data_IF_800165453623
#
_entry.id   IF_800165453623
#
_cell.length_a   1.000
_cell.length_b   1.000
_cell.length_c   1.000
_cell.angle_alpha   90.00
_cell.angle_beta   90.00
_cell.angle_gamma   90.00
#
_symmetry.space_group_name_H-M   'P 1'
#
loop_
_entity.id
_entity.type
_entity.pdbx_description
1 polymer ?
#
# COMPACT_ATOMS: atom_id res chain seq x y z
N UNK A 1 10.58 18.33 13.69
CA UNK A 1 9.79 17.35 14.00
C UNK A 1 10.08 16.22 12.75
N UNK A 2 9.67 14.81 12.79
CA UNK A 2 9.84 14.27 11.58
C UNK A 2 8.73 13.87 10.25
N UNK A 3 7.70 14.37 10.85
CA UNK A 3 6.65 14.16 9.34
C UNK A 3 6.29 15.49 9.10
N UNK A 4 6.06 15.63 7.86
CA UNK A 4 5.26 16.90 7.02
C UNK A 4 4.25 17.19 7.12
N UNK A 5 4.02 18.10 7.35
CA UNK A 5 2.64 18.82 7.41
C UNK A 5 1.29 18.24 6.67
N UNK A 6 1.45 17.99 5.52
CA UNK A 6 0.97 17.32 4.67
C UNK A 6 0.80 15.71 5.31
N UNK A 7 1.17 14.96 5.77
CA UNK A 7 1.14 13.93 6.47
C UNK A 7 0.34 13.63 7.31
N UNK A 8 0.91 14.69 8.37
CA UNK A 8 -0.27 15.16 8.91
C UNK A 8 -2.00 15.37 9.02
N UNK A 9 -2.22 16.10 7.99
CA UNK A 9 -3.08 16.67 7.32
C UNK A 9 -4.46 15.34 6.60
N UNK A 10 -3.44 14.58 6.38
CA UNK A 10 -4.71 13.63 5.49
C UNK A 10 -4.64 12.06 6.45
N UNK A 11 -3.30 12.76 7.56
CA UNK A 11 -3.88 11.18 8.97
C UNK A 11 -4.94 11.61 9.71
N UNK A 12 -5.37 13.14 10.26
CA UNK A 12 -6.31 13.28 10.94
C UNK A 12 -7.86 13.67 10.17
N UNK A 13 -7.48 13.55 8.73
CA UNK A 13 -9.08 14.04 7.91
C UNK A 13 -8.37 13.32 6.58
N UNK A 14 -8.37 11.80 7.16
CA UNK A 14 -7.96 11.26 5.74
C UNK A 14 -9.57 11.45 4.64
N UNK A 15 -9.25 11.76 3.48
CA UNK A 15 -10.06 11.69 2.40
C UNK A 15 -10.31 10.27 1.65
N UNK A 16 -11.86 10.61 1.40
CA UNK A 16 -11.96 9.07 0.56
C UNK A 16 -12.24 7.55 1.41
N UNK A 17 -12.02 7.50 2.84
CA UNK A 17 -12.31 6.69 3.41
C UNK A 17 -13.75 5.97 3.13
N UNK A 18 -13.65 4.48 2.62
CA UNK A 18 -14.90 4.00 2.60
C UNK A 18 -15.15 2.64 1.59
N UNK A 19 -15.86 2.69 1.07
CA UNK A 19 -15.97 1.25 0.45
C UNK A 19 -17.36 1.17 -0.71
N UNK A 20 -17.16 0.76 -1.56
CA UNK A 20 -18.28 1.13 -2.66
C UNK A 20 -18.44 -1.33 -2.26
N UNK A 21 -19.93 -1.18 -2.93
CA UNK A 21 -20.26 -2.43 -3.21
C UNK A 21 -19.70 -3.14 -4.10
N UNK A 22 -19.31 -4.37 -3.98
CA UNK A 22 -18.50 -5.07 -4.96
C UNK A 22 -19.43 -6.20 -5.75
N UNK A 23 -20.57 -5.96 -6.09
CA UNK A 23 -21.62 -5.84 -7.15
C UNK A 23 -21.66 -4.72 -8.07
N UNK A 24 -21.08 -3.85 -8.69
CA UNK A 24 -21.36 -2.64 -9.41
C UNK A 24 -20.31 -3.43 -10.51
N UNK A 25 -20.33 -3.44 -11.77
CA UNK A 25 -19.30 -4.30 -12.80
C UNK A 25 -18.84 -3.23 -13.09
N UNK A 26 -18.73 -1.68 -12.64
CA UNK A 26 -17.47 -0.69 -12.63
C UNK A 26 -16.59 -0.20 -11.72
N UNK A 27 -16.98 -0.74 -10.98
CA UNK A 27 -15.81 -0.99 -9.48
C UNK A 27 -14.77 -1.98 -9.77
N UNK A 28 -13.39 -1.67 -9.61
CA UNK A 28 -12.09 -2.20 -9.53
C UNK A 28 -11.82 -2.30 -7.95
N UNK A 29 -11.43 -3.90 -7.52
CA UNK A 29 -11.29 -3.79 -6.16
C UNK A 29 -9.26 -4.41 -6.35
N UNK A 30 -8.97 -3.92 -5.70
CA UNK A 30 -7.68 -4.19 -5.48
C UNK A 30 -7.50 -4.14 -3.78
N UNK A 31 -6.62 -5.64 -3.22
CA UNK A 31 -6.61 -5.75 -1.95
C UNK A 31 -4.71 -6.44 -2.22
N UNK A 32 -4.33 -5.26 -1.16
CA UNK A 32 -2.81 -5.62 -1.06
C UNK A 32 -2.42 -6.00 0.31
N UNK A 33 -1.67 -6.64 0.60
CA UNK A 33 -1.06 -6.19 2.40
C UNK A 33 0.25 -6.61 2.43
N UNK A 34 1.08 -6.62 3.11
CA UNK A 34 2.70 -6.58 3.36
C UNK A 34 2.65 -7.75 4.55
N UNK A 35 2.75 -8.54 4.93
CA UNK A 35 2.79 -9.55 6.23
C UNK A 35 3.90 -8.99 7.05
N UNK A 36 4.97 -8.91 6.27
CA UNK A 36 6.23 -8.20 7.32
C UNK A 36 5.85 -6.53 8.09
N UNK A 37 5.11 -6.12 7.82
CA UNK A 37 4.56 -4.92 8.21
C UNK A 37 3.19 -4.87 9.00
N UNK A 38 2.58 -5.88 8.96
CA UNK A 38 0.83 -6.13 9.18
C UNK A 38 0.03 -4.94 8.87
N UNK A 39 0.62 -4.32 7.14
CA UNK A 39 -0.23 -3.41 6.73
C UNK A 39 -1.42 -3.97 6.06
N UNK A 40 -2.62 -3.55 5.80
CA UNK A 40 -3.53 -4.21 4.33
C UNK A 40 -3.86 -3.09 3.55
N UNK A 41 -4.29 -2.68 2.76
CA UNK A 41 -5.13 -2.03 2.19
C UNK A 41 -6.10 -2.70 0.89
N UNK A 42 -7.16 -2.16 1.53
CA UNK A 42 -8.01 -2.41 0.27
C UNK A 42 -8.67 -0.90 -0.60
N UNK A 43 -8.24 -1.25 -1.71
CA UNK A 43 -8.50 0.08 -3.05
C UNK A 43 -9.57 -0.46 -3.66
N UNK A 44 -10.94 0.67 -3.84
CA UNK A 44 -11.77 0.50 -4.84
C UNK A 44 -12.18 1.53 -5.37
N UNK A 45 -12.03 1.49 -6.83
CA UNK A 45 -11.74 2.63 -7.88
C UNK A 45 -13.15 2.60 -8.95
N UNK A 46 -13.69 3.31 -8.87
CA UNK A 46 -15.38 3.19 -9.47
C UNK A 46 -14.72 4.26 -11.25
N UNK A 47 -14.96 3.42 -12.21
CA UNK A 47 -14.37 3.51 -13.24
C UNK A 47 -15.59 3.57 -14.05
N UNK A 48 -15.41 4.80 -15.08
CA UNK A 48 -16.57 5.06 -16.25
C UNK A 48 -16.00 3.88 -17.27
N UNK A 49 -16.77 2.98 -17.95
CA UNK A 49 -16.91 2.27 -19.18
C UNK A 49 -16.38 2.37 -20.25
N UNK A 50 -16.95 4.29 -20.69
CA UNK A 50 -16.94 4.63 -21.93
C UNK A 50 -15.85 5.44 -22.09
N UNK A 51 -14.96 5.91 -20.54
CA UNK A 51 -13.67 7.22 -20.67
C UNK A 51 -12.25 6.58 -20.13
N UNK A 52 -12.61 5.24 -19.46
CA UNK A 52 -11.57 4.48 -18.69
C UNK A 52 -10.94 5.49 -18.18
N UNK A 53 -11.82 6.31 -17.10
CA UNK A 53 -11.60 7.22 -16.25
C UNK A 53 -11.96 7.28 -14.98
N UNK A 54 -11.31 7.38 -14.04
CA UNK A 54 -11.35 7.06 -12.65
C UNK A 54 -12.60 7.74 -12.14
N UNK A 55 -13.94 8.06 -12.02
CA UNK A 55 -15.26 8.49 -11.63
C UNK A 55 -14.70 8.87 -10.13
N UNK A 56 -14.46 7.94 -9.49
CA UNK A 56 -14.53 8.04 -7.36
C UNK A 56 -13.32 6.57 -7.09
N UNK A 57 -13.05 7.27 -5.75
CA UNK A 57 -11.82 6.32 -5.49
C UNK A 57 -12.57 6.50 -3.94
N UNK A 58 -12.05 5.43 -3.20
CA UNK A 58 -12.26 4.66 -1.77
C UNK A 58 -11.64 3.92 -1.40
N UNK A 59 -10.62 4.05 -0.41
CA UNK A 59 -9.89 3.21 0.29
C UNK A 59 -10.36 2.65 1.59
N UNK A 60 -10.21 1.70 2.09
CA UNK A 60 -10.00 0.63 3.91
C UNK A 60 -8.79 0.26 3.79
N UNK A 61 -7.63 1.32 4.73
CA UNK A 61 -6.09 0.68 5.19
C UNK A 61 -5.89 0.21 6.58
N UNK A 62 -5.40 -0.82 7.11
CA UNK A 62 -5.28 -1.08 8.49
C UNK A 62 -3.93 -1.19 8.23
N UNK A 63 -2.83 -0.04 9.04
CA UNK A 63 -1.40 0.12 9.25
C UNK A 63 -1.68 1.17 9.78
N UNK A 64 -0.16 1.37 9.38
CA UNK A 64 1.02 2.72 9.98
C UNK A 64 0.19 3.92 9.28
N UNK A 65 0.05 5.35 10.17
CA UNK A 65 -0.73 6.61 10.29
C UNK A 65 0.12 7.24 8.63
N UNK A 66 1.22 6.71 8.33
CA UNK A 66 2.04 7.05 7.29
C UNK A 66 1.56 6.17 5.55
N UNK A 67 0.93 4.90 5.81
CA UNK A 67 0.08 3.94 4.98
C UNK A 67 -1.01 5.13 4.57
N UNK A 68 -1.82 4.99 5.71
CA UNK A 68 -2.85 6.01 5.64
C UNK A 68 -2.98 7.16 4.74
N UNK A 69 -1.75 7.60 5.35
CA UNK A 69 -1.36 9.14 4.60
C UNK A 69 -1.37 9.24 3.07
N UNK A 70 -0.37 8.45 2.72
CA UNK A 70 0.01 7.73 1.24
C UNK A 70 -0.96 7.28 0.63
N UNK A 71 -2.13 6.75 0.89
CA UNK A 71 -3.39 5.71 0.50
C UNK A 71 -4.21 7.18 -0.07
N UNK A 72 -4.45 8.03 1.22
CA UNK A 72 -5.16 9.27 0.89
C UNK A 72 -5.20 10.54 -0.09
N UNK A 73 -3.27 10.64 0.28
CA UNK A 73 -3.17 11.48 -1.19
C UNK A 73 -2.88 10.55 -2.47
N UNK A 74 -2.97 9.21 -2.68
CA UNK A 74 -3.01 8.56 -3.87
C UNK A 74 -4.77 8.45 -4.42
N UNK A 75 -5.52 8.35 -3.40
CA UNK A 75 -7.00 8.38 -4.06
C UNK A 75 -7.40 9.79 -4.88
N UNK A 76 -6.96 11.10 -4.56
CA UNK A 76 -6.93 12.45 -4.63
C UNK A 76 -6.40 12.06 -6.31
N UNK A 77 -5.25 11.85 -6.49
CA UNK A 77 -4.41 11.93 -7.30
C UNK A 77 -5.32 10.85 -8.48
N UNK A 78 -5.71 9.82 -8.46
CA UNK A 78 -6.38 9.07 -9.20
C UNK A 78 -7.67 9.53 -9.73
N UNK A 79 -8.05 10.50 -8.84
CA UNK A 79 -9.47 10.81 -9.31
C UNK A 79 -9.70 11.77 -10.30
N UNK A 80 -10.31 11.42 -11.50
CA UNK A 80 -10.40 12.34 -12.82
C UNK A 80 -9.30 11.70 -13.88
N UNK A 81 -8.62 10.98 -13.50
CA UNK A 81 -7.38 10.12 -14.25
C UNK A 81 -8.04 9.16 -15.40
N UNK A 82 -7.32 8.47 -16.17
CA UNK A 82 -7.51 7.27 -16.76
C UNK A 82 -6.78 6.52 -16.22
N UNK A 83 -7.07 5.25 -16.63
CA UNK A 83 -6.60 4.17 -16.17
C UNK A 83 -4.68 4.06 -16.25
N UNK A 84 -4.73 4.68 -17.53
CA UNK A 84 -3.41 4.99 -18.16
C UNK A 84 -2.62 6.03 -17.53
N UNK A 85 -3.01 6.86 -16.72
CA UNK A 85 -2.15 7.92 -15.86
C UNK A 85 -2.52 7.56 -14.71
N UNK A 86 -3.03 6.49 -14.46
CA UNK A 86 -3.00 6.23 -12.82
C UNK A 86 -1.81 5.23 -12.91
N UNK A 87 -1.79 4.59 -14.10
CA UNK A 87 -0.33 3.34 -13.84
C UNK A 87 0.71 4.33 -14.30
N UNK A 88 0.33 5.45 -14.62
CA UNK A 88 2.03 6.49 -14.70
C UNK A 88 2.53 6.79 -13.27
N UNK A 89 1.88 6.53 -12.13
CA UNK A 89 2.06 6.83 -10.83
C UNK A 89 3.10 6.13 -10.18
N UNK A 90 4.47 6.87 -9.89
CA UNK A 90 5.27 5.94 -9.21
C UNK A 90 5.06 5.93 -7.66
N UNK A 91 5.72 5.28 -6.92
CA UNK A 91 5.98 5.27 -5.94
C UNK A 91 6.87 6.52 -4.89
N UNK A 92 7.71 6.94 -6.10
CA UNK A 92 8.66 7.84 -5.95
C UNK A 92 7.88 9.19 -5.83
N UNK A 93 7.08 9.16 -6.79
CA UNK A 93 6.33 10.76 -6.71
C UNK A 93 5.37 10.72 -5.36
N UNK A 94 5.23 9.95 -4.60
CA UNK A 94 4.24 9.59 -3.36
C UNK A 94 5.25 9.99 -2.28
N UNK A 95 6.22 8.89 -2.15
CA UNK A 95 7.58 9.48 -1.37
C UNK A 95 7.86 10.98 -1.31
N UNK A 96 8.34 11.49 -2.26
CA UNK A 96 8.20 12.82 -2.67
C UNK A 96 7.61 13.64 -2.21
N UNK A 97 6.18 13.72 -2.37
CA UNK A 97 5.40 14.41 -1.74
C UNK A 97 5.15 14.32 -0.71
N UNK A 98 5.11 13.35 0.24
CA UNK A 98 5.31 13.41 1.44
C UNK A 98 5.95 13.39 2.43
N UNK A 99 7.36 13.89 2.00
CA UNK A 99 8.68 13.82 2.22
C UNK A 99 9.20 12.87 3.05
N UNK A 100 9.16 11.51 2.56
CA UNK A 100 9.03 10.08 3.76
C UNK A 100 10.18 10.10 3.92
N UNK A 101 11.20 9.85 4.74
CA UNK A 101 12.42 9.07 5.32
C UNK A 101 12.75 7.53 4.39
N UNK A 102 13.88 7.47 4.16
CA UNK A 102 14.15 6.28 2.67
C UNK A 102 13.68 5.21 3.31
N UNK A 103 13.63 4.95 4.24
CA UNK A 103 13.12 3.73 5.58
C UNK A 103 11.70 3.14 5.04
N UNK A 104 10.76 4.43 5.08
CA UNK A 104 9.27 4.36 4.91
C UNK A 104 8.60 4.26 3.09
N UNK A 105 9.59 3.93 2.21
CA UNK A 105 9.06 4.24 0.89
C UNK A 105 8.29 2.51 0.31
N UNK A 106 8.05 1.53 1.59
CA UNK A 106 7.35 0.28 1.51
C UNK A 106 5.67 0.92 1.20
N UNK A 107 5.55 1.94 2.20
CA UNK A 107 4.23 1.90 2.07
C UNK A 107 4.13 2.84 0.36
N UNK A 108 4.73 3.57 0.24
CA UNK A 108 4.18 3.77 -1.18
C UNK A 108 4.72 2.77 -2.39
N UNK A 109 5.23 1.84 -2.26
CA UNK A 109 4.97 0.41 -3.03
C UNK A 109 3.86 -0.41 -3.09
N UNK A 110 3.19 -0.17 -1.70
CA UNK A 110 2.39 -0.98 -1.37
C UNK A 110 1.02 0.16 -2.00
N UNK A 111 1.03 1.38 -2.21
CA UNK A 111 0.16 2.18 -2.57
C UNK A 111 0.10 2.08 -4.15
N UNK A 112 0.80 1.51 -4.81
CA UNK A 112 1.53 1.69 -6.40
C UNK A 112 1.01 0.33 -6.54
N UNK A 113 1.29 -0.63 -5.56
CA UNK A 113 0.70 -2.26 -6.26
C UNK A 113 -1.36 -2.58 -6.22
N UNK A 114 -1.46 -1.83 -4.75
CA UNK A 114 -3.14 -1.69 -4.84
C UNK A 114 -3.78 -0.85 -6.01
N UNK A 115 -3.03 -0.23 -6.89
CA UNK A 115 -3.45 0.88 -7.88
C UNK A 115 -3.23 -0.42 -8.94
N UNK A 116 -2.25 -0.91 -9.52
CA UNK A 116 -2.52 -1.88 -10.51
C UNK A 116 -3.35 -3.14 -10.26
N UNK A 117 -3.42 -4.08 -9.11
CA UNK A 117 -4.05 -4.84 -8.89
C UNK A 117 -5.78 -4.09 -8.89
N UNK A 118 -6.16 -3.23 -8.31
CA UNK A 118 -7.35 -2.65 -8.56
C UNK A 118 -7.82 -2.07 -10.46
N UNK A 119 -6.70 -2.06 -11.26
CA UNK A 119 -7.08 -1.46 -12.46
C UNK A 119 -7.30 -3.08 -13.50
N UNK A 120 -6.32 -3.80 -13.02
CA UNK A 120 -6.33 -5.45 -13.39
C UNK A 120 -7.48 -6.12 -12.89
N UNK A 121 -8.08 -5.92 -11.80
CA UNK A 121 -9.48 -6.50 -11.35
C UNK A 121 -10.42 -5.81 -12.34
N UNK A 122 -10.13 -4.67 -12.69
CA UNK A 122 -11.27 -4.38 -13.48
C UNK A 122 -11.46 -4.51 -14.74
N UNK A 123 -10.49 -4.72 -14.84
CA UNK A 123 -10.26 -5.32 -16.81
C UNK A 123 -10.60 -6.69 -16.71
N UNK A 124 -10.19 -8.06 -16.08
CA UNK A 124 -10.60 -9.07 -16.12
C UNK A 124 -12.30 -8.98 -15.76
N UNK A 125 -13.00 -7.86 -15.10
CA UNK A 125 -14.39 -7.78 -14.57
C UNK A 125 -14.83 -7.47 -16.49
N UNK A 126 -14.18 -6.41 -16.42
CA UNK A 126 -14.98 -6.21 -17.90
C UNK A 126 -14.56 -7.55 -19.45
N UNK A 127 -13.93 -8.83 -18.80
CA UNK A 127 -14.00 -9.97 -19.77
C UNK A 127 -14.56 -10.79 -19.45
N UNK A 128 -15.54 -10.44 -18.38
CA UNK A 128 -16.33 -11.68 -18.04
C UNK A 128 -15.78 -12.75 -16.54
N UNK A 129 -14.83 -12.40 -16.18
CA UNK A 129 -14.04 -13.00 -14.66
C UNK A 129 -14.10 -12.60 -13.61
N UNK A 130 -15.36 -12.76 -13.06
CA UNK A 130 -15.46 -12.72 -11.73
C UNK A 130 -14.45 -13.25 -10.93
N UNK A 131 -13.29 -12.41 -10.18
CA UNK A 131 -12.78 -13.18 -8.93
C UNK A 131 -13.27 -12.43 -7.86
N UNK A 132 -13.32 -12.88 -7.08
CA UNK A 132 -13.92 -12.42 -5.53
C UNK A 132 -12.46 -11.79 -4.58
N UNK A 133 -11.82 -10.74 -4.61
CA UNK A 133 -10.77 -10.34 -4.04
C UNK A 133 -9.70 -11.40 -3.47
N UNK A 134 -8.82 -11.50 -3.90
CA UNK A 134 -7.79 -12.47 -3.29
C UNK A 134 -7.30 -11.25 -1.89
N UNK A 135 -6.94 -11.98 -1.11
CA UNK A 135 -6.44 -11.81 -0.07
C UNK A 135 -5.21 -12.10 0.02
N UNK A 136 -3.99 -10.89 -0.23
CA UNK A 136 -2.20 -11.40 -0.21
C UNK A 136 -2.22 -12.70 0.08
N UNK A 137 -1.93 -13.38 -1.19
CA UNK A 137 -1.05 -14.88 -1.26
C UNK A 137 0.23 -14.29 -0.88
N UNK A 138 0.81 -15.01 0.23
CA UNK A 138 1.75 -15.09 0.89
C UNK A 138 3.03 -14.77 0.23
N UNK A 139 3.86 -13.64 -0.13
CA UNK A 139 5.24 -13.36 -0.22
C UNK A 139 6.23 -13.40 0.76
N UNK A 140 6.45 -14.94 0.74
CA UNK A 140 8.07 -15.52 1.16
C UNK A 140 8.70 -14.81 2.79
N UNK A 141 8.77 -15.86 3.47
CA UNK A 141 9.39 -15.99 4.74
C UNK A 141 11.04 -15.99 3.98
N UNK A 142 11.41 -15.42 3.60
CA UNK A 142 13.22 -15.04 3.63
C UNK A 142 13.62 -14.39 4.90
N UNK A 143 13.88 -15.34 5.87
CA UNK A 143 14.89 -15.61 6.76
C UNK A 143 15.99 -14.93 6.56
N UNK A 144 15.87 -13.48 6.19
CA UNK A 144 17.01 -13.00 5.95
C UNK A 144 17.96 -12.29 7.28
N UNK A 145 18.41 -12.98 7.69
CA UNK A 145 19.56 -13.18 9.08
C UNK A 145 20.82 -12.80 8.22
N UNK A 146 20.48 -10.90 7.74
CA UNK A 146 21.69 -10.15 7.70
C UNK A 146 22.83 -10.29 8.75
N UNK A 147 23.88 -10.52 9.12
CA UNK A 147 24.56 -10.47 10.04
C UNK A 147 25.08 -9.03 10.26
N UNK A 148 24.08 -8.10 11.27
CA UNK A 148 24.39 -6.63 11.47
C UNK A 148 25.61 -7.10 12.01
N UNK A 149 26.77 -6.46 11.71
CA UNK A 149 28.13 -5.43 12.25
C UNK A 149 27.68 -5.38 13.68
N UNK A 150 28.02 -6.53 14.52
CA UNK A 150 28.60 -6.15 15.78
C UNK A 150 29.95 -5.16 16.03
N UNK A 151 29.85 -3.58 15.52
CA UNK A 151 30.79 -2.89 16.22
C UNK A 151 30.51 -2.53 17.47
N UNK A 152 30.56 -3.66 18.52
CA UNK A 152 30.82 -2.79 20.13
C UNK A 152 31.66 -4.14 20.78
N UNK A 153 32.87 -3.38 20.79
CA UNK A 153 33.73 -3.80 21.87
C UNK A 153 34.18 -4.91 22.82
N UNK A 154 35.45 -5.97 22.62
CA UNK A 154 36.42 -6.47 23.26
C UNK A 154 35.70 -7.28 24.38
N UNK A 155 35.33 -8.83 24.92
CA UNK A 155 35.09 -9.43 25.77
C UNK A 155 34.57 -10.52 25.59
N UNK A 156 35.88 -11.85 25.36
CA UNK A 156 35.69 -13.15 26.16
C UNK A 156 34.53 -13.64 25.91
N UNK A 157 34.90 -15.20 24.66
CA UNK A 157 33.38 -15.91 24.48
C UNK A 157 33.46 -17.47 25.22
N UNK A 158 33.23 -17.03 26.61
CA UNK A 158 33.69 -18.76 27.24
C UNK A 158 32.70 -18.68 28.31
N UNK A 159 31.46 -18.00 28.35
CA UNK A 159 30.68 -18.72 29.60
C UNK A 159 29.12 -18.11 28.93
N UNK A 160 28.44 -19.17 28.38
CA UNK A 160 27.17 -19.54 27.95
C UNK A 160 26.52 -20.25 27.47
N UNK A 161 26.95 -21.03 28.93
CA UNK A 161 26.78 -22.59 28.51
C UNK A 161 26.61 -23.29 30.35
N UNK A 162 25.57 -22.63 31.13
CA UNK A 162 24.98 -23.67 32.44
C UNK A 162 23.90 -22.52 33.38
N UNK A 163 23.05 -21.92 31.97
CA UNK A 163 21.55 -21.66 32.78
C UNK A 163 20.29 -21.79 31.43
N UNK A 164 20.18 -22.80 30.99
CA UNK A 164 18.93 -23.63 30.24
C UNK A 164 19.01 -25.09 30.35
N UNK A 165 18.27 -25.02 31.83
CA UNK A 165 18.17 -26.70 32.61
C UNK A 165 19.22 -27.90 32.48
#
# INVERSE_FOLDING_TARGET
MQYSDKLMEHFEHPRNVGSFDDDEPNVGTGMVGSPACGDVMKLQLKIDPETETVIDAKFKTFGCGSAIASSSLLTEWVKGKTLEQALEIRNKDIAKELELPPIKVHCSVLAQDALEAAVEDYRKRKSGEKQKGDAPEEADASCGVGPGECHHLSGDPTKCDEQCT
#
